data_IF_272542414408
#
_entry.id   IF_272542414408
#
_cell.length_a   1.000
_cell.length_b   1.000
_cell.length_c   1.000
_cell.angle_alpha   90.00
_cell.angle_beta   90.00
_cell.angle_gamma   90.00
#
_symmetry.space_group_name_H-M   'P 1'
#
loop_
_entity.id
_entity.type
_entity.pdbx_description
1 polymer ?
#
# COMPACT_ATOMS: atom_id res chain seq x y z
N UNK A 1 5.01 0.61 26.43
CA UNK A 1 5.23 0.46 25.90
C UNK A 1 5.32 1.32 24.59
N UNK A 2 6.14 2.24 25.16
CA UNK A 2 6.03 4.04 24.16
C UNK A 2 5.70 3.65 22.46
N UNK A 3 4.21 4.35 22.56
CA UNK A 3 4.42 5.49 21.35
C UNK A 3 5.02 5.15 19.94
N UNK A 4 5.25 4.11 19.22
CA UNK A 4 5.95 4.01 18.04
C UNK A 4 4.80 3.25 16.60
N UNK A 5 3.73 3.34 17.13
CA UNK A 5 2.75 2.93 16.18
C UNK A 5 2.48 3.76 14.81
N UNK A 6 2.14 4.78 15.70
CA UNK A 6 1.43 6.34 14.66
C UNK A 6 2.77 7.34 14.02
N UNK A 7 4.42 6.81 14.54
CA UNK A 7 5.11 7.27 13.98
C UNK A 7 5.57 6.31 13.03
N UNK A 8 5.56 5.77 13.13
CA UNK A 8 6.19 4.48 12.46
C UNK A 8 5.48 4.73 11.37
N UNK A 9 4.02 4.80 10.87
CA UNK A 9 3.29 4.69 10.14
C UNK A 9 3.53 6.28 9.56
N UNK A 10 3.61 7.39 10.10
CA UNK A 10 3.88 8.87 9.56
C UNK A 10 5.03 8.32 8.85
N UNK A 11 6.21 7.48 9.29
CA UNK A 11 7.61 7.76 8.50
C UNK A 11 7.77 7.56 7.47
N UNK A 12 6.61 5.90 7.36
CA UNK A 12 6.40 4.93 6.22
C UNK A 12 5.90 5.68 4.92
N UNK A 13 4.89 6.62 5.36
CA UNK A 13 3.78 7.38 4.99
C UNK A 13 4.77 8.45 4.36
N UNK A 14 5.39 9.54 4.81
CA UNK A 14 6.00 10.43 4.57
C UNK A 14 7.22 10.10 3.49
N UNK A 15 8.13 8.82 3.57
CA UNK A 15 8.99 7.94 2.82
C UNK A 15 8.16 7.68 1.47
N UNK A 16 7.23 7.25 1.35
CA UNK A 16 6.53 6.47 0.55
C UNK A 16 6.15 8.39 -0.39
N UNK A 17 5.37 9.03 0.36
CA UNK A 17 4.80 10.30 -0.28
C UNK A 17 6.63 11.07 -1.25
N UNK A 18 7.69 10.81 -0.48
CA UNK A 18 9.01 11.30 -1.03
C UNK A 18 9.17 11.11 -2.42
N UNK A 19 9.16 9.29 -2.49
CA UNK A 19 9.02 8.93 -3.56
C UNK A 19 8.21 8.70 -4.84
N UNK A 20 6.97 9.32 -4.27
CA UNK A 20 5.91 9.80 -5.26
C UNK A 20 6.56 11.16 -5.72
N UNK A 21 6.62 12.13 -4.76
CA UNK A 21 7.18 13.55 -5.55
C UNK A 21 8.60 13.68 -5.87
N UNK A 22 9.88 12.75 -5.51
CA UNK A 22 10.41 12.63 -6.84
C UNK A 22 10.49 11.71 -8.16
N UNK A 23 9.39 10.76 -7.88
CA UNK A 23 9.26 10.06 -9.56
C UNK A 23 8.27 11.25 -10.45
N UNK A 24 7.38 11.91 -9.66
CA UNK A 24 6.54 12.93 -10.65
C UNK A 24 7.48 13.92 -11.05
N UNK A 25 8.81 14.61 -10.19
CA UNK A 25 9.39 15.53 -11.03
C UNK A 25 10.52 15.06 -12.14
N UNK A 26 10.65 14.20 -11.78
CA UNK A 26 11.67 13.02 -12.93
C UNK A 26 10.49 13.00 -13.82
N UNK A 27 9.24 12.70 -14.17
CA UNK A 27 8.49 12.44 -15.24
C UNK A 27 7.94 13.44 -15.99
N UNK A 28 7.99 15.09 -14.79
CA UNK A 28 8.21 16.50 -15.67
C UNK A 28 9.12 16.39 -15.89
N UNK A 29 10.55 16.73 -15.45
CA UNK A 29 11.45 16.61 -16.65
C UNK A 29 11.87 16.05 -17.72
N UNK A 30 11.30 14.54 -17.76
CA UNK A 30 11.49 13.82 -18.95
C UNK A 30 10.15 13.85 -20.21
N UNK A 31 9.62 14.70 -20.02
CA UNK A 31 8.29 14.47 -20.88
C UNK A 31 8.05 13.49 -21.51
N UNK A 32 8.25 12.55 -20.93
CA UNK A 32 7.34 11.80 -20.80
C UNK A 32 6.03 11.29 -21.79
N UNK A 33 5.75 11.73 -22.61
CA UNK A 33 4.33 11.36 -23.16
C UNK A 33 3.38 10.09 -23.19
N UNK A 34 3.14 10.22 -21.67
CA UNK A 34 2.58 8.98 -20.87
C UNK A 34 1.35 8.76 -21.54
N UNK A 35 0.45 7.72 -22.21
CA UNK A 35 -0.32 7.55 -22.81
C UNK A 35 -2.32 8.03 -21.88
N UNK A 36 -2.91 8.38 -22.01
CA UNK A 36 -4.12 8.93 -21.70
C UNK A 36 -4.78 7.57 -20.25
N UNK A 37 -4.40 7.07 -20.77
CA UNK A 37 -5.33 5.58 -20.15
C UNK A 37 -4.33 5.12 -19.05
N UNK A 38 -3.26 5.17 -19.49
CA UNK A 38 -2.00 4.73 -18.57
C UNK A 38 -2.27 5.96 -17.12
N UNK A 39 -2.24 7.15 -17.04
CA UNK A 39 -2.31 8.48 -16.65
C UNK A 39 -3.97 8.28 -15.60
N UNK A 40 -4.78 7.40 -16.10
CA UNK A 40 -5.91 7.34 -15.40
C UNK A 40 -5.65 6.10 -14.22
N UNK A 41 -5.17 4.94 -14.97
CA UNK A 41 -5.04 3.76 -14.35
C UNK A 41 -4.24 4.02 -12.87
N UNK A 42 -3.06 4.65 -13.16
CA UNK A 42 -2.02 5.25 -12.32
C UNK A 42 -2.68 6.03 -11.03
N UNK A 43 -3.68 7.21 -11.32
CA UNK A 43 -4.78 7.72 -10.75
C UNK A 43 -5.53 7.18 -9.79
N UNK A 44 -5.96 6.10 -10.51
CA UNK A 44 -6.89 4.70 -9.66
C UNK A 44 -6.66 4.28 -8.81
N UNK A 45 -4.92 3.93 -9.07
CA UNK A 45 -4.38 3.15 -7.98
C UNK A 45 -3.74 3.87 -6.82
N UNK A 46 -3.15 5.08 -7.12
CA UNK A 46 -3.06 6.14 -6.46
C UNK A 46 -4.45 6.63 -4.91
N UNK A 47 -5.31 6.80 -5.83
CA UNK A 47 -7.04 7.12 -5.09
C UNK A 47 -6.80 5.65 -3.83
N UNK A 48 -7.00 4.54 -4.22
CA UNK A 48 -7.38 3.16 -3.71
C UNK A 48 -6.32 3.33 -2.55
N UNK A 49 -4.61 4.03 -2.73
CA UNK A 49 -4.31 3.44 -1.54
C UNK A 49 -3.93 4.58 -0.57
N UNK A 50 -4.24 5.62 -1.26
CA UNK A 50 -4.69 6.97 -0.34
C UNK A 50 -5.82 6.61 0.41
N UNK A 51 -6.79 6.16 0.40
CA UNK A 51 -8.02 5.69 0.63
C UNK A 51 -7.92 4.26 1.76
N UNK A 52 -6.93 4.12 1.18
CA UNK A 52 -6.46 2.82 2.52
C UNK A 52 -5.30 3.00 3.06
N UNK A 53 -4.79 3.95 2.83
CA UNK A 53 -3.31 4.66 3.81
C UNK A 53 -4.28 5.21 5.03
N UNK A 54 -5.40 6.43 4.84
CA UNK A 54 -6.24 6.80 5.42
C UNK A 54 -6.99 6.17 6.23
N UNK A 55 -7.06 4.97 5.64
CA UNK A 55 -7.77 3.81 6.85
C UNK A 55 -7.30 3.12 7.71
N UNK A 56 -5.58 3.15 7.09
CA UNK A 56 -4.62 2.70 8.34
C UNK A 56 -4.22 3.68 9.54
N UNK A 57 -4.03 4.60 8.64
CA UNK A 57 -4.01 5.99 9.66
C UNK A 57 -4.89 6.13 11.11
N UNK A 58 -5.85 5.43 10.62
CA UNK A 58 -7.43 5.72 12.04
C UNK A 58 -7.05 4.54 12.38
N UNK A 59 -6.88 3.54 11.97
CA UNK A 59 -6.60 1.89 12.83
C UNK A 59 -5.21 2.18 13.53
N UNK A 60 -4.53 2.79 13.44
CA UNK A 60 -3.03 3.06 14.02
C UNK A 60 -3.53 4.12 15.39
N UNK A 61 -4.00 4.90 14.84
CA UNK A 61 -4.40 5.70 16.15
C UNK A 61 -5.26 5.64 17.17
N UNK A 62 -6.09 4.84 16.34
CA UNK A 62 -7.32 3.95 17.53
C UNK A 62 -6.56 2.88 18.14
N UNK A 63 -5.47 2.50 17.49
CA UNK A 63 -4.26 0.75 18.61
C UNK A 63 -3.98 1.77 19.48
N UNK A 64 -3.06 2.99 19.11
CA UNK A 64 -1.97 3.60 20.10
C UNK A 64 -2.92 4.03 21.41
N UNK A 65 -3.92 4.37 21.16
CA UNK A 65 -5.31 5.42 22.17
C UNK A 65 -5.29 3.84 22.86
N UNK A 66 -5.75 2.87 22.37
CA UNK A 66 -6.37 1.65 23.20
C UNK A 66 -5.09 0.85 23.86
N UNK A 67 -4.06 1.09 23.08
CA UNK A 67 -2.99 0.92 24.47
C UNK A 67 -2.52 2.05 25.52
N UNK A 68 -3.08 3.30 25.14
CA UNK A 68 -2.23 4.35 26.45
C UNK A 68 -3.53 4.07 27.31
N UNK A 69 -4.43 3.70 26.84
CA UNK A 69 -5.73 3.65 28.19
C UNK A 69 -4.94 2.36 28.91
N UNK A 70 -4.54 1.50 28.21
CA UNK A 70 -4.22 -0.20 28.92
C UNK A 70 -2.79 0.44 29.67
N UNK A 71 -2.37 1.37 29.30
CA UNK A 71 -0.58 2.05 30.40
C UNK A 71 -1.02 2.89 31.35
N UNK A 72 -2.12 3.20 31.27
CA UNK A 72 -2.13 4.48 32.48
C UNK A 72 -3.45 3.84 33.65
N UNK A 73 -3.37 2.75 33.36
CA UNK A 73 -4.60 2.44 34.16
C UNK A 73 -3.74 0.84 35.27
N UNK A 74 -3.33 1.20 36.25
CA UNK A 74 -2.62 0.43 37.24
C UNK A 74 -3.36 -0.71 37.72
N UNK A 75 -4.67 -0.12 37.66
CA UNK A 75 -5.37 -1.26 38.42
C UNK A 75 -6.89 -2.15 37.86
N UNK A 76 -6.93 -2.20 36.85
CA UNK A 76 -8.02 -2.89 35.96
C UNK A 76 -8.53 -3.94 36.40
N UNK A 77 -9.94 -4.02 36.67
CA UNK A 77 -10.70 -5.13 37.14
C UNK A 77 -10.77 -6.19 35.93
N UNK A 78 -10.92 -7.70 36.06
CA UNK A 78 -10.87 -8.56 34.78
C UNK A 78 -12.00 -8.18 33.70
N UNK A 79 -12.69 -7.68 33.79
CA UNK A 79 -14.02 -7.44 32.71
C UNK A 79 -13.58 -6.27 31.88
N UNK A 80 -12.77 -5.55 32.41
CA UNK A 80 -11.83 -4.20 31.61
C UNK A 80 -10.48 -4.81 30.44
N UNK A 81 -10.42 -6.06 30.99
CA UNK A 81 -9.37 -6.63 30.30
C UNK A 81 -9.74 -7.12 29.12
N UNK A 82 -10.70 -8.07 29.51
CA UNK A 82 -11.88 -8.44 28.22
C UNK A 82 -12.61 -7.68 27.23
N UNK A 83 -12.86 -6.60 27.89
CA UNK A 83 -13.14 -5.56 26.69
C UNK A 83 -12.12 -4.91 25.52
N UNK A 84 -10.87 -4.80 26.28
CA UNK A 84 -10.17 -3.89 25.26
C UNK A 84 -9.19 -5.52 24.33
N UNK A 85 -9.13 -7.17 25.02
CA UNK A 85 -8.67 -7.76 24.24
C UNK A 85 -9.83 -8.04 23.40
N UNK A 86 -10.74 -7.90 23.36
CA UNK A 86 -11.79 -7.78 21.97
C UNK A 86 -12.02 -6.93 21.26
N UNK A 87 -11.52 -5.49 21.96
CA UNK A 87 -11.47 -4.52 21.07
C UNK A 87 -9.96 -4.54 19.98
N UNK A 88 -8.87 -4.84 20.52
CA UNK A 88 -7.40 -5.64 19.96
C UNK A 88 -7.80 -6.64 19.04
N UNK A 89 -8.69 -7.53 18.91
CA UNK A 89 -9.07 -8.84 18.03
C UNK A 89 -10.03 -8.24 16.63
N UNK A 90 -10.99 -7.13 17.37
CA UNK A 90 -11.40 -6.32 16.39
C UNK A 90 -10.91 -5.41 15.18
N UNK A 91 -9.60 -5.00 15.65
CA UNK A 91 -8.75 -4.27 14.87
C UNK A 91 -8.04 -4.98 13.91
N UNK A 92 -7.56 -6.56 14.73
CA UNK A 92 -6.82 -7.04 13.99
C UNK A 92 -7.78 -7.55 12.66
N UNK A 93 -8.80 -7.58 12.66
CA UNK A 93 -9.93 -8.10 11.88
C UNK A 93 -10.28 -7.08 10.79
N UNK A 94 -10.44 -5.82 11.26
CA UNK A 94 -10.69 -4.47 10.78
C UNK A 94 -9.13 -4.23 9.62
N UNK A 95 -8.30 -4.66 10.26
CA UNK A 95 -7.18 -4.45 9.43
C UNK A 95 -6.65 -5.54 8.31
N UNK A 96 -7.84 -6.66 8.18
CA UNK A 96 -7.54 -7.69 6.88
C UNK A 96 -8.27 -6.70 5.66
N UNK A 97 -9.07 -5.61 5.87
CA UNK A 97 -9.45 -4.90 5.09
C UNK A 97 -8.63 -4.20 3.85
N UNK A 98 -7.31 -3.80 4.78
CA UNK A 98 -6.08 -3.17 4.50
C UNK A 98 -5.26 -4.53 3.49
N UNK A 99 -5.18 -5.04 3.95
CA UNK A 99 -4.57 -6.81 3.17
C UNK A 99 -5.34 -6.77 1.67
N UNK A 100 -6.50 -6.83 1.96
CA UNK A 100 -7.44 -6.80 0.87
C UNK A 100 -7.20 -6.02 -0.30
N UNK A 101 -7.27 -4.45 0.28
CA UNK A 101 -6.91 -3.11 -0.75
C UNK A 101 -5.49 -3.52 -0.91
N UNK A 102 -4.69 -4.01 -0.50
CA UNK A 102 -3.44 -4.35 -1.12
C UNK A 102 -3.13 -5.25 -2.25
N UNK A 103 -4.18 -6.24 -2.06
CA UNK A 103 -4.30 -7.82 -2.64
C UNK A 103 -4.84 -6.94 -4.06
N UNK A 104 -5.38 -5.88 -4.14
CA UNK A 104 -6.73 -5.64 -5.36
C UNK A 104 -5.58 -4.69 -5.97
N UNK A 105 -4.54 -4.06 -5.59
CA UNK A 105 -4.08 -2.71 -6.30
C UNK A 105 -3.41 -3.79 -7.54
N UNK A 106 -2.53 -4.27 -7.71
CA UNK A 106 -1.81 -5.25 -8.83
C UNK A 106 -2.54 -5.47 -9.30
N UNK A 107 -3.65 -5.67 -9.27
CA UNK A 107 -5.30 -6.72 -10.62
C UNK A 107 -5.61 -5.52 -11.17
N UNK A 108 -5.61 -4.38 -10.79
CA UNK A 108 -5.91 -2.68 -11.17
C UNK A 108 -4.87 -2.20 -12.38
N UNK A 109 -3.61 -2.71 -11.44
CA UNK A 109 -2.22 -2.39 -12.47
C UNK A 109 -2.09 -3.19 -13.76
N UNK A 110 -2.64 -4.86 -13.86
CA UNK A 110 -2.82 -5.83 -14.30
C UNK A 110 -3.80 -5.08 -15.54
N UNK A 111 -4.95 -4.77 -15.10
CA UNK A 111 -6.07 -4.46 -16.06
C UNK A 111 -5.75 -2.90 -16.68
N UNK A 112 -4.75 -2.45 -16.37
CA UNK A 112 -4.43 -0.44 -17.49
C UNK A 112 -3.69 -1.39 -17.97
N UNK A 113 -2.35 -2.61 -17.71
CA UNK A 113 -1.65 -3.23 -18.83
C UNK A 113 -2.41 -3.54 -20.26
N UNK A 114 -3.22 -4.78 -19.68
CA UNK A 114 -4.35 -5.39 -20.62
C UNK A 114 -4.86 -3.94 -21.29
N UNK A 115 -5.33 -3.11 -20.97
CA UNK A 115 -5.93 -2.20 -21.37
C UNK A 115 -5.21 -0.65 -22.43
N UNK A 116 -3.64 -0.84 -22.16
CA UNK A 116 -2.57 -0.35 -22.57
C UNK A 116 -2.44 -1.04 -24.17
N UNK A 117 -2.51 -2.36 -23.80
CA UNK A 117 -1.53 -3.01 -24.89
C UNK A 117 -2.88 -2.92 -25.82
N UNK A 118 -3.84 -3.53 -25.66
CA UNK A 118 -5.56 -3.15 -26.52
C UNK A 118 -5.47 -2.38 -27.69
N UNK A 119 -5.30 -1.17 -27.11
CA UNK A 119 -5.46 0.19 -27.65
C UNK A 119 -4.41 0.24 -28.63
N UNK A 120 -2.89 0.37 -27.80
CA UNK A 120 -1.58 -0.12 -28.81
C UNK A 120 -1.96 -1.10 -29.94
N UNK A 121 -2.76 -2.10 -29.82
CA UNK A 121 -2.78 -2.72 -31.21
C UNK A 121 -3.33 -2.53 -31.60
N UNK A 122 -5.04 -1.88 -31.58
CA UNK A 122 -5.66 -1.32 -32.37
C UNK A 122 -5.40 -0.09 -32.86
N UNK A 123 -4.68 0.73 -32.48
CA UNK A 123 -3.88 2.04 -32.86
C UNK A 123 -2.61 1.87 -34.20
N UNK A 124 -2.18 0.66 -33.94
CA UNK A 124 -0.86 0.27 -34.41
C UNK A 124 -1.25 -0.64 -35.76
N UNK A 125 -2.44 -1.72 -36.02
CA UNK A 125 -2.44 -2.33 -37.20
C UNK A 125 -3.78 -1.27 -38.00
N UNK A 126 -4.14 -0.77 -37.96
CA UNK A 126 -5.41 0.62 -38.44
C UNK A 126 -5.15 1.09 -39.86
N UNK A 127 -3.48 1.45 -40.32
CA UNK A 127 -2.93 1.52 -41.28
C UNK A 127 -2.01 0.68 -41.85
N UNK A 128 -2.20 0.41 -43.83
CA UNK A 128 -1.46 -1.04 -43.85
C UNK A 128 -0.34 -1.04 -43.76
N UNK A 129 0.62 -2.51 -43.54
CA UNK A 129 1.94 -2.67 -43.94
C UNK A 129 2.36 -2.12 -45.01
N UNK A 130 3.49 -1.13 -44.49
CA UNK A 130 4.45 -0.48 -45.15
C UNK A 130 5.63 -0.48 -44.50
N UNK A 131 6.56 -1.59 -45.48
CA UNK A 131 7.87 -1.57 -44.88
C UNK A 131 9.08 -0.92 -44.36
N UNK A 132 8.73 0.45 -44.98
CA UNK A 132 9.64 1.21 -43.92
C UNK A 132 8.91 2.10 -42.79
N UNK A 133 7.48 1.76 -42.13
CA UNK A 133 7.09 2.45 -41.04
C UNK A 133 7.20 0.90 -40.18
N UNK A 134 8.01 0.02 -40.91
CA UNK A 134 7.86 -1.12 -39.62
C UNK A 134 9.32 -0.87 -38.63
N UNK A 135 9.99 0.24 -39.17
CA UNK A 135 11.09 0.31 -37.74
C UNK A 135 10.27 1.78 -36.86
N UNK A 136 9.27 2.46 -37.60
CA UNK A 136 8.55 3.26 -37.10
C UNK A 136 7.50 2.68 -36.19
N UNK A 137 6.72 1.65 -36.26
CA UNK A 137 6.03 0.71 -35.52
C UNK A 137 6.61 0.01 -34.84
N UNK A 138 7.99 -0.59 -35.36
CA UNK A 138 8.61 -1.30 -34.10
C UNK A 138 9.32 -0.56 -32.68
N UNK A 139 9.65 0.70 -32.94
CA UNK A 139 10.27 1.82 -31.68
C UNK A 139 8.92 2.37 -31.27
N UNK A 140 7.80 2.29 -31.81
CA UNK A 140 6.49 3.26 -31.15
C UNK A 140 5.76 1.61 -30.22
N UNK A 141 5.88 0.61 -30.86
CA UNK A 141 5.68 -0.68 -30.17
C UNK A 141 6.51 -0.92 -29.15
N UNK A 142 8.15 -0.54 -29.09
CA UNK A 142 8.92 -0.53 -27.63
C UNK A 142 8.16 0.42 -26.55
N UNK A 143 7.97 1.67 -27.07
CA UNK A 143 7.18 2.94 -26.07
C UNK A 143 6.31 2.45 -25.43
N UNK A 144 5.41 2.11 -26.60
CA UNK A 144 3.42 1.56 -26.32
C UNK A 144 3.44 0.60 -25.10
N UNK A 145 4.13 -0.99 -25.21
CA UNK A 145 4.67 -1.48 -24.47
C UNK A 145 5.23 -1.14 -23.25
N UNK A 146 6.05 -0.42 -22.82
CA UNK A 146 7.02 0.12 -21.98
C UNK A 146 5.40 0.95 -21.47
N UNK A 147 4.73 1.69 -21.59
CA UNK A 147 3.56 2.60 -20.76
C UNK A 147 2.60 1.75 -20.45
N UNK A 148 2.45 0.64 -20.86
CA UNK A 148 1.64 -0.42 -20.40
C UNK A 148 2.02 -0.80 -19.21
N UNK A 149 2.91 -1.25 -19.14
CA UNK A 149 3.81 -1.82 -17.54
C UNK A 149 3.86 -0.42 -16.76
N UNK A 150 3.88 0.70 -16.64
CA UNK A 150 3.30 1.80 -15.83
C UNK A 150 2.13 1.32 -14.68
N UNK A 151 1.24 1.34 -15.19
CA UNK A 151 -0.08 0.44 -13.66
C UNK A 151 0.22 -0.28 -13.27
N UNK A 152 1.20 -1.74 -13.88
CA UNK A 152 1.24 -2.47 -13.25
C UNK A 152 2.40 -2.67 -12.12
N UNK A 153 3.34 -1.83 -12.65
CA UNK A 153 4.84 -1.69 -11.45
C UNK A 153 4.06 -0.78 -10.06
N UNK A 154 3.11 0.32 -10.68
CA UNK A 154 2.57 1.27 -9.88
C UNK A 154 1.81 0.49 -8.74
N UNK A 155 1.29 -0.58 -9.23
CA UNK A 155 -0.20 -1.39 -8.35
C UNK A 155 1.10 -2.13 -7.35
N UNK A 156 1.72 -3.40 -7.76
CA UNK A 156 2.75 -3.70 -7.32
C UNK A 156 3.85 -3.27 -6.19
N UNK A 157 4.30 -1.73 -6.40
CA UNK A 157 5.12 -0.55 -5.73
C UNK A 157 4.14 -0.25 -4.50
N UNK A 158 2.49 0.05 -4.57
CA UNK A 158 1.58 0.04 -4.22
C UNK A 158 1.69 -0.99 -2.90
N UNK A 159 1.22 -2.24 -3.64
CA UNK A 159 0.62 -3.40 -2.88
C UNK A 159 2.47 -3.47 -1.76
N UNK A 160 3.13 -3.39 -2.05
CA UNK A 160 4.35 -3.23 -1.23
C UNK A 160 4.61 -2.82 0.13
N UNK A 161 4.14 -1.30 0.25
CA UNK A 161 3.93 -0.36 0.93
C UNK A 161 2.77 -0.91 1.91
N UNK A 162 1.64 -1.04 1.43
CA UNK A 162 -0.07 -1.39 2.35
C UNK A 162 0.66 -2.73 2.92
N UNK A 163 1.31 -3.34 2.45
CA UNK A 163 1.25 -4.48 3.00
C UNK A 163 1.92 -4.46 4.23
N UNK A 164 3.61 -3.72 3.94
CA UNK A 164 4.11 -3.26 5.30
C UNK A 164 3.59 -2.88 6.14
N UNK A 165 2.51 -1.73 5.76
CA UNK A 165 1.83 -1.10 6.71
C UNK A 165 0.43 -1.95 7.56
N UNK A 166 0.12 -3.02 6.95
CA UNK A 166 -0.46 -3.84 7.65
C UNK A 166 0.33 -4.99 8.64
N UNK A 167 0.85 -5.51 8.20
CA UNK A 167 1.78 -6.11 8.98
C UNK A 167 2.35 -5.75 9.97
N UNK A 168 2.53 -3.99 9.91
CA UNK A 168 2.99 -3.69 11.19
C UNK A 168 1.97 -3.21 12.06
N UNK A 169 0.63 -3.24 11.51
CA UNK A 169 -0.31 -3.03 12.84
C UNK A 169 -0.56 -4.56 13.09
N UNK A 170 -0.95 -5.36 12.52
CA UNK A 170 -0.99 -6.96 12.58
C UNK A 170 0.51 -7.05 14.13
N UNK A 171 1.16 -7.33 13.43
CA UNK A 171 2.21 -7.47 14.73
C UNK A 171 2.12 -6.93 16.02
N UNK A 172 2.34 -5.40 15.91
CA UNK A 172 1.86 -4.60 17.29
C UNK A 172 0.25 -5.30 18.04
N UNK A 173 -0.67 -5.27 17.51
CA UNK A 173 -1.92 -6.17 17.57
C UNK A 173 -1.96 -7.75 18.23
N UNK A 174 -1.22 -7.87 17.91
CA UNK A 174 -0.88 -9.71 18.49
C UNK A 174 0.13 -9.78 19.63
N UNK A 175 1.30 -8.56 19.30
CA UNK A 175 2.33 -8.76 20.44
C UNK A 175 1.21 -7.44 21.81
N UNK A 176 0.60 -6.83 21.88
CA UNK A 176 -0.04 -6.72 22.48
C UNK A 176 -1.26 -7.73 23.43
N UNK A 177 -1.69 -8.37 22.36
CA UNK A 177 -2.76 -9.57 22.90
C UNK A 177 -1.88 -10.75 23.60
N UNK A 178 -0.61 -11.05 23.24
CA UNK A 178 0.09 -12.03 23.94
C UNK A 178 0.59 -11.21 25.07
N UNK A 179 0.68 -10.04 25.28
CA UNK A 179 0.86 -9.68 27.04
C UNK A 179 -0.12 -9.75 27.58
N UNK A 180 -1.57 -10.15 27.31
CA UNK A 180 -2.77 -10.20 27.91
C UNK A 180 -2.42 -11.45 28.62
N UNK A 181 -1.85 -12.90 28.26
CA UNK A 181 -1.69 -13.93 28.43
C UNK A 181 -1.17 -14.04 29.98
N UNK A 182 -1.96 -14.78 31.00
CA UNK A 182 -1.40 -14.92 32.14
C UNK A 182 0.14 -16.07 31.84
N UNK A 183 1.00 -16.03 31.96
CA UNK A 183 1.98 -17.34 32.69
C UNK A 183 2.98 -17.05 31.40
N UNK A 184 3.29 -16.42 30.88
CA UNK A 184 5.00 -16.11 29.89
C UNK A 184 5.54 -14.57 30.58
N UNK A 185 6.40 -15.14 31.39
CA UNK A 185 7.62 -14.14 32.03
C UNK A 185 7.89 -13.30 30.04
N UNK A 186 8.02 -12.09 29.95
CA UNK A 186 8.69 -11.90 29.00
C UNK A 186 10.45 -11.44 29.08
N UNK A 187 10.79 -12.75 28.47
CA UNK A 187 12.32 -12.81 28.62
C UNK A 187 12.33 -11.57 27.29
N UNK A 188 12.79 -10.44 28.06
CA UNK A 188 13.69 -9.66 27.64
C UNK A 188 15.10 -10.09 26.38
N UNK A 189 14.78 -9.99 25.24
CA UNK A 189 15.95 -10.61 24.19
C UNK A 189 17.19 -9.41 25.05
N UNK A 190 18.33 -10.85 25.13
CA UNK A 190 19.48 -10.03 25.95
C UNK A 190 19.83 -9.08 24.78
N UNK A 191 20.80 -8.40 25.13
CA UNK A 191 21.45 -7.15 24.14
C UNK A 191 22.72 -7.63 24.14
N UNK A 192 23.63 -8.08 22.97
CA UNK A 192 24.55 -8.41 23.12
C UNK A 192 25.06 -7.70 21.39
#
# INVERSE_FOLDING_TARGET
>A
MKKHLFLKWCLATLITLVVIFLTLIVAQNQALSVSPVAKVMVGVIVLVYTIATAYCATLCWQTDQALEDLEQSDGWTETNREAIREFLRKMGHKADQVSFAANECPYIGLLGAITGIFFFMTSSLGTGFDPNHIKEVMSDSLTGIGIAFIPTIAGVFFRIILSWEHYMITHEVESALKGFTPGRNYVRPAQT
#
